data_IF_416862017683
#
_entry.id   IF_416862017683
#
_cell.length_a   1.000
_cell.length_b   1.000
_cell.length_c   1.000
_cell.angle_alpha   90.00
_cell.angle_beta   90.00
_cell.angle_gamma   90.00
#
_symmetry.space_group_name_H-M   'P 1'
#
loop_
_entity.id
_entity.type
_entity.pdbx_description
1 polymer ?
#
# COMPACT_ATOMS: atom_id res chain seq x y z
N UNK A 1 86.03 -7.98 66.72
CA UNK A 1 85.46 -6.94 66.17
C UNK A 1 84.08 -7.65 65.50
N UNK A 2 82.85 -8.23 66.61
CA UNK A 2 81.51 -8.53 66.14
C UNK A 2 80.72 -7.74 65.02
N UNK A 3 80.81 -7.87 63.94
CA UNK A 3 80.09 -7.10 63.02
C UNK A 3 78.45 -7.96 62.89
N UNK A 4 77.68 -7.27 63.77
CA UNK A 4 76.32 -8.21 63.60
C UNK A 4 75.38 -7.89 62.61
N UNK A 5 75.24 -8.10 61.32
CA UNK A 5 74.47 -7.70 60.24
C UNK A 5 73.17 -8.61 60.38
N UNK A 6 72.98 -7.62 61.41
CA UNK A 6 71.12 -7.13 61.37
C UNK A 6 70.09 -7.22 60.29
N UNK A 7 70.01 -8.45 59.64
CA UNK A 7 69.63 -8.44 58.32
C UNK A 7 68.21 -8.10 59.10
N UNK A 8 67.14 -6.98 58.33
CA UNK A 8 66.04 -6.76 58.99
C UNK A 8 64.95 -7.40 58.45
N UNK A 9 64.58 -8.32 59.52
CA UNK A 9 63.15 -9.65 58.72
C UNK A 9 61.92 -8.90 58.01
N UNK A 10 61.72 -7.13 58.17
CA UNK A 10 60.55 -6.79 57.46
C UNK A 10 61.00 -6.62 56.27
N UNK A 11 62.21 -6.04 55.84
CA UNK A 11 62.25 -6.09 54.25
C UNK A 11 62.19 -7.34 53.62
N UNK A 12 61.72 -8.52 54.40
CA UNK A 12 61.67 -10.12 53.13
C UNK A 12 60.08 -10.08 53.21
N UNK A 13 59.56 -9.94 54.41
CA UNK A 13 58.00 -10.16 54.57
C UNK A 13 57.83 -8.95 53.70
N UNK A 14 57.69 -7.31 53.18
CA UNK A 14 57.58 -6.83 52.21
C UNK A 14 57.40 -7.39 51.11
N UNK A 15 58.53 -7.57 50.72
CA UNK A 15 59.05 -7.95 49.42
C UNK A 15 58.24 -9.25 49.04
N UNK A 16 58.10 -10.42 49.96
CA UNK A 16 57.11 -11.23 50.18
C UNK A 16 55.75 -11.02 49.49
N UNK A 17 54.90 -10.18 50.26
CA UNK A 17 53.50 -9.43 50.26
C UNK A 17 53.47 -8.65 49.09
N UNK A 18 54.39 -7.56 48.79
CA UNK A 18 54.30 -7.09 47.55
C UNK A 18 54.49 -8.41 46.26
N UNK A 19 55.42 -9.47 45.98
CA UNK A 19 55.08 -10.09 45.12
C UNK A 19 54.35 -10.98 45.29
N UNK A 20 53.28 -11.33 46.49
CA UNK A 20 51.48 -11.81 46.38
C UNK A 20 50.84 -10.62 45.34
N UNK A 21 51.18 -9.67 45.80
CA UNK A 21 50.12 -8.51 45.17
C UNK A 21 50.38 -8.32 43.96
N UNK A 22 51.80 -8.42 43.44
CA UNK A 22 51.92 -8.28 41.83
C UNK A 22 51.01 -9.83 41.11
N UNK A 23 51.56 -11.24 41.81
CA UNK A 23 51.12 -11.96 40.70
C UNK A 23 49.60 -12.10 41.34
N UNK A 24 48.51 -11.57 42.32
CA UNK A 24 47.52 -11.49 42.21
C UNK A 24 46.83 -10.39 40.89
N UNK A 25 47.28 -9.58 41.11
CA UNK A 25 47.27 -8.18 39.98
C UNK A 25 47.54 -8.69 38.54
N UNK A 26 48.75 -9.37 38.24
CA UNK A 26 48.58 -9.99 36.58
C UNK A 26 47.28 -11.23 36.51
N UNK A 27 46.77 -11.52 37.86
CA UNK A 27 45.78 -13.44 37.30
C UNK A 27 44.69 -12.55 37.31
N UNK A 28 44.44 -11.46 37.96
CA UNK A 28 43.00 -10.23 37.63
C UNK A 28 42.83 -10.12 36.54
N UNK A 29 44.05 -9.02 36.19
CA UNK A 29 44.12 -8.10 34.49
C UNK A 29 43.95 -9.57 33.46
N UNK A 30 44.79 -10.64 33.47
CA UNK A 30 44.51 -12.24 32.65
C UNK A 30 43.02 -12.10 32.58
N UNK A 31 41.99 -12.33 33.80
CA UNK A 31 40.76 -12.83 33.66
C UNK A 31 39.90 -12.00 32.87
N UNK A 32 40.21 -10.56 33.35
CA UNK A 32 39.65 -9.09 32.33
C UNK A 32 39.89 -9.07 31.34
N UNK A 33 40.94 -9.26 30.98
CA UNK A 33 41.41 -9.47 29.55
C UNK A 33 40.76 -10.46 28.36
N UNK A 34 40.41 -11.54 28.98
CA UNK A 34 39.46 -12.69 28.47
C UNK A 34 38.21 -12.50 28.47
N UNK A 35 37.68 -12.10 30.04
CA UNK A 35 36.37 -11.22 29.57
C UNK A 35 36.39 -10.17 28.42
N UNK A 36 36.89 -9.63 28.05
CA UNK A 36 37.04 -8.25 27.57
C UNK A 36 36.65 -8.97 26.39
N UNK A 37 37.90 -9.90 25.87
CA UNK A 37 37.54 -10.35 24.68
C UNK A 37 36.15 -11.51 24.17
N UNK A 38 36.26 -12.31 25.03
CA UNK A 38 35.08 -12.81 24.97
C UNK A 38 33.86 -11.94 24.77
N UNK A 39 33.37 -10.69 25.30
CA UNK A 39 32.74 -9.97 25.34
C UNK A 39 32.41 -9.06 23.52
N UNK A 40 33.72 -8.61 23.02
CA UNK A 40 34.24 -8.32 21.65
C UNK A 40 33.47 -8.95 20.82
N UNK A 41 34.20 -10.28 20.81
CA UNK A 41 33.44 -11.43 20.19
C UNK A 41 32.11 -11.95 19.69
N UNK A 42 31.57 -11.69 21.01
CA UNK A 42 29.66 -11.53 21.00
C UNK A 42 28.87 -10.15 20.21
N UNK A 43 29.72 -9.00 20.79
CA UNK A 43 29.42 -7.76 20.17
C UNK A 43 29.70 -7.56 18.30
N UNK A 44 30.44 -8.22 18.19
CA UNK A 44 30.59 -8.21 16.95
C UNK A 44 29.88 -9.53 15.91
N UNK A 45 29.34 -10.41 16.34
CA UNK A 45 28.69 -11.26 15.95
C UNK A 45 27.47 -10.60 15.92
N UNK A 46 26.87 -10.21 17.02
CA UNK A 46 25.81 -9.64 17.02
C UNK A 46 25.66 -7.97 16.31
N UNK A 47 26.48 -7.34 16.04
CA UNK A 47 26.73 -5.92 14.96
C UNK A 47 26.61 -6.81 13.64
N UNK A 48 27.18 -7.93 13.32
CA UNK A 48 27.13 -7.95 11.85
C UNK A 48 26.17 -8.66 11.74
N UNK A 49 25.41 -9.56 12.57
CA UNK A 49 24.10 -9.87 12.43
C UNK A 49 22.96 -8.80 12.06
N UNK A 50 23.04 -7.67 12.72
CA UNK A 50 22.14 -6.70 12.57
C UNK A 50 22.50 -5.99 11.45
N UNK A 51 23.65 -5.54 10.78
CA UNK A 51 23.91 -5.39 9.65
C UNK A 51 23.67 -6.53 8.48
N UNK A 52 23.68 -7.49 8.68
CA UNK A 52 22.73 -8.65 7.56
C UNK A 52 21.47 -8.55 7.70
N UNK A 53 20.73 -8.27 8.60
CA UNK A 53 19.43 -7.84 8.95
C UNK A 53 18.74 -6.85 7.71
N UNK A 54 19.42 -5.59 8.44
CA UNK A 54 19.18 -4.60 7.98
C UNK A 54 19.65 -4.52 5.93
N UNK A 55 20.58 -4.53 5.79
CA UNK A 55 21.04 -5.09 4.26
C UNK A 55 19.49 -6.11 3.44
N UNK A 56 19.31 -7.25 4.01
CA UNK A 56 18.39 -8.25 3.56
C UNK A 56 17.18 -8.16 4.05
N UNK A 57 16.39 -6.46 4.25
CA UNK A 57 15.15 -6.94 4.98
C UNK A 57 13.74 -7.73 4.33
N UNK A 58 13.76 -7.90 3.13
CA UNK A 58 13.05 -8.57 2.34
C UNK A 58 13.10 -10.10 1.59
N UNK A 59 14.08 -10.64 2.89
CA UNK A 59 14.65 -12.11 2.33
C UNK A 59 15.65 -12.54 3.51
N UNK A 60 14.35 -13.33 4.45
CA UNK A 60 14.66 -14.32 5.69
C UNK A 60 16.11 -15.73 5.45
N UNK A 61 15.77 -15.51 3.85
CA UNK A 61 17.04 -16.80 3.52
C UNK A 61 18.18 -16.39 3.67
N UNK A 62 18.29 -15.13 3.06
CA UNK A 62 19.82 -14.43 2.91
C UNK A 62 20.48 -14.34 4.53
N UNK A 63 19.18 -13.86 5.48
CA UNK A 63 19.88 -13.73 6.62
C UNK A 63 20.14 -14.95 6.90
N UNK A 64 19.32 -15.86 7.38
CA UNK A 64 19.43 -17.01 8.04
C UNK A 64 21.20 -17.90 7.44
N UNK A 65 20.91 -17.54 5.73
CA UNK A 65 22.21 -18.27 5.16
C UNK A 65 23.38 -17.24 5.90
N UNK A 66 23.44 -16.37 5.90
CA UNK A 66 24.42 -15.28 6.40
C UNK A 66 24.59 -15.72 8.17
N UNK A 67 23.62 -15.83 8.62
CA UNK A 67 23.91 -16.12 9.87
C UNK A 67 24.97 -17.26 10.29
N UNK A 68 24.07 -18.22 9.26
CA UNK A 68 25.44 -19.31 9.29
C UNK A 68 26.62 -19.56 9.02
N UNK A 69 27.11 -18.58 8.42
CA UNK A 69 28.51 -17.82 8.45
C UNK A 69 29.58 -17.05 9.24
N UNK A 70 28.11 -16.50 10.50
CA UNK A 70 29.29 -15.49 11.30
C UNK A 70 29.10 -16.68 12.36
N UNK A 71 27.95 -17.76 13.20
CA UNK A 71 28.16 -18.47 14.13
C UNK A 71 29.21 -19.04 14.43
N UNK A 72 29.81 -19.88 13.53
CA UNK A 72 31.15 -20.50 13.75
C UNK A 72 32.87 -19.41 14.27
N UNK A 73 33.02 -18.38 13.69
CA UNK A 73 33.76 -17.51 13.91
C UNK A 73 33.44 -16.64 15.25
N UNK A 74 32.44 -16.76 16.34
CA UNK A 74 32.01 -16.03 17.32
C UNK A 74 32.57 -16.85 18.50
N UNK A 75 32.36 -18.63 18.23
CA UNK A 75 32.88 -19.51 19.33
C UNK A 75 33.90 -19.56 19.46
N UNK A 76 34.15 -20.19 21.01
CA UNK A 76 36.01 -19.92 21.42
C UNK A 76 36.76 -21.20 21.01
N UNK A 77 36.16 -22.25 19.77
CA UNK A 77 36.96 -22.73 18.85
C UNK A 77 36.58 -22.81 17.39
N UNK A 78 36.54 -21.85 16.59
CA UNK A 78 36.00 -21.80 15.42
C UNK A 78 36.38 -22.39 14.51
N UNK A 79 37.72 -23.07 14.71
CA UNK A 79 38.53 -23.67 13.24
C UNK A 79 37.43 -25.67 13.32
N UNK A 80 37.02 -26.03 14.59
CA UNK A 80 36.00 -27.21 14.66
C UNK A 80 34.71 -26.77 15.34
N UNK A 81 33.98 -25.39 15.09
CA UNK A 81 32.51 -25.02 15.27
C UNK A 81 32.21 -25.11 14.04
N UNK A 82 30.66 -25.72 13.74
CA UNK A 82 29.80 -25.78 12.55
C UNK A 82 28.32 -25.58 12.75
N UNK A 83 27.42 -24.87 12.17
CA UNK A 83 25.90 -24.37 12.82
C UNK A 83 25.22 -24.99 11.51
N UNK A 84 23.80 -25.03 12.16
CA UNK A 84 22.57 -24.65 11.35
C UNK A 84 22.00 -24.64 11.73
N UNK A 85 20.78 -23.67 11.06
CA UNK A 85 19.74 -23.28 11.27
C UNK A 85 18.47 -24.15 10.78
N UNK A 86 17.63 -24.78 11.76
CA UNK A 86 16.29 -25.35 10.86
C UNK A 86 15.32 -23.92 11.17
N UNK A 87 14.07 -23.60 9.52
CA UNK A 87 13.47 -22.74 9.97
C UNK A 87 12.05 -23.53 9.28
N UNK A 88 11.01 -23.88 10.03
CA UNK A 88 10.23 -24.30 8.88
C UNK A 88 10.59 -25.50 8.41
N UNK A 89 10.44 -25.62 6.80
CA UNK A 89 11.00 -27.09 6.33
C UNK A 89 12.38 -26.95 5.80
N UNK A 90 12.77 -25.60 5.67
CA UNK A 90 14.17 -25.42 5.37
C UNK A 90 14.89 -25.39 6.07
N UNK A 91 16.51 -25.76 5.39
CA UNK A 91 17.51 -26.36 6.66
C UNK A 91 18.66 -25.18 5.77
N UNK A 92 19.24 -24.79 7.09
CA UNK A 92 20.38 -24.12 6.54
C UNK A 92 21.47 -24.71 7.49
N UNK A 93 22.90 -24.88 6.62
CA UNK A 93 24.14 -25.28 6.95
C UNK A 93 25.56 -24.40 7.01
N UNK A 94 26.67 -24.96 7.85
CA UNK A 94 27.97 -24.31 7.39
C UNK A 94 28.11 -25.55 6.72
N UNK A 95 29.49 -25.30 5.49
CA UNK A 95 29.99 -25.88 4.88
C UNK A 95 30.69 -27.32 5.52
N UNK A 96 30.92 -27.32 6.92
CA UNK A 96 31.92 -27.88 7.51
C UNK A 96 30.85 -28.54 8.27
N UNK A 97 29.18 -28.56 8.23
CA UNK A 97 28.62 -29.16 9.32
C UNK A 97 28.75 -30.87 9.33
N UNK A 98 28.31 -31.61 10.56
CA UNK A 98 28.53 -32.72 11.27
C UNK A 98 27.62 -32.74 12.43
N UNK A 99 26.50 -33.40 12.76
CA UNK A 99 25.75 -33.98 14.19
C UNK A 99 26.66 -34.35 15.10
N UNK A 100 26.88 -33.45 16.15
CA UNK A 100 27.79 -34.41 16.95
C UNK A 100 27.23 -34.06 18.66
N UNK A 101 27.62 -34.81 19.72
CA UNK A 101 26.82 -35.07 20.62
C UNK A 101 27.59 -33.56 21.59
N UNK A 102 28.64 -32.69 21.35
CA UNK A 102 28.91 -31.77 21.69
C UNK A 102 27.92 -30.32 21.20
N UNK A 103 26.52 -30.06 21.25
CA UNK A 103 26.10 -29.55 20.85
C UNK A 103 25.61 -28.28 21.78
N UNK A 104 24.79 -26.88 21.21
CA UNK A 104 24.12 -26.48 22.10
C UNK A 104 22.89 -26.25 21.08
N UNK A 105 21.56 -25.61 21.36
CA UNK A 105 20.70 -25.26 20.68
C UNK A 105 20.05 -24.43 21.27
N UNK A 106 19.17 -23.25 20.60
CA UNK A 106 18.38 -22.48 20.53
C UNK A 106 17.14 -22.35 19.82
N UNK A 107 15.64 -22.45 20.67
CA UNK A 107 14.91 -22.48 19.36
C UNK A 107 14.04 -20.95 19.18
N UNK A 108 13.73 -21.13 17.41
CA UNK A 108 13.42 -19.66 17.66
C UNK A 108 11.42 -19.41 17.20
N UNK A 109 11.25 -18.59 18.23
CA UNK A 109 9.92 -18.66 19.04
C UNK A 109 9.32 -17.18 18.03
N UNK A 110 8.49 -17.49 17.42
CA UNK A 110 7.67 -16.56 16.50
C UNK A 110 6.13 -16.41 16.95
N UNK A 111 5.38 -15.32 17.17
CA UNK A 111 4.41 -15.33 18.14
C UNK A 111 3.83 -16.21 19.01
N UNK A 112 4.94 -16.82 20.21
CA UNK A 112 5.06 -17.62 21.15
C UNK A 112 4.78 -19.27 20.34
N UNK A 113 4.83 -19.37 19.40
CA UNK A 113 5.49 -20.59 18.57
C UNK A 113 6.63 -21.26 17.93
N UNK A 114 7.17 -22.23 18.38
CA UNK A 114 8.27 -22.67 17.64
C UNK A 114 8.45 -22.85 16.42
N UNK A 115 8.82 -22.05 15.61
CA UNK A 115 9.33 -22.17 14.18
C UNK A 115 10.59 -22.66 13.53
N UNK A 116 11.02 -23.08 14.57
CA UNK A 116 12.66 -23.44 14.12
C UNK A 116 13.66 -23.39 15.18
N UNK A 117 14.59 -23.68 15.00
CA UNK A 117 15.87 -23.50 15.83
C UNK A 117 17.15 -23.47 15.16
N UNK A 118 17.89 -22.60 16.18
CA UNK A 118 19.79 -22.51 15.85
C UNK A 118 20.39 -23.36 16.80
N UNK A 119 20.95 -24.27 15.96
CA UNK A 119 22.26 -25.54 16.38
C UNK A 119 23.52 -25.07 16.45
N UNK A 120 24.53 -25.34 17.15
CA UNK A 120 26.00 -25.30 17.04
C UNK A 120 26.59 -26.04 17.50
N UNK A 121 27.66 -26.70 17.11
CA UNK A 121 28.21 -28.34 17.12
C UNK A 121 29.64 -28.18 16.72
N UNK A 122 30.75 -28.50 18.46
CA UNK A 122 31.76 -28.75 17.75
C UNK A 122 32.19 -30.10 17.39
N UNK A 123 33.28 -29.75 16.41
CA UNK A 123 33.42 -30.98 15.91
C UNK A 123 34.32 -32.09 16.35
N UNK A 124 35.08 -31.71 17.45
CA UNK A 124 35.92 -32.37 18.38
C UNK A 124 35.42 -32.42 19.73
N UNK A 125 36.05 -33.22 20.83
CA UNK A 125 36.04 -32.80 22.66
C UNK A 125 36.30 -31.97 22.74
N UNK A 126 36.20 -31.18 23.51
CA UNK A 126 36.86 -29.73 24.16
C UNK A 126 36.32 -30.33 25.75
N UNK A 127 37.63 -29.88 26.87
CA UNK A 127 37.00 -29.43 28.21
C UNK A 127 35.89 -29.24 28.65
N UNK A 128 34.99 -29.78 29.69
CA UNK A 128 33.83 -29.09 30.13
C UNK A 128 34.11 -28.04 30.34
N UNK A 129 33.42 -26.57 30.48
CA UNK A 129 32.88 -25.32 30.65
C UNK A 129 31.37 -25.36 31.56
N UNK A 130 30.96 -24.13 31.29
CA UNK A 130 29.44 -23.93 31.70
C UNK A 130 28.51 -24.83 31.14
N UNK A 131 28.35 -25.28 29.89
CA UNK A 131 27.22 -26.27 29.17
C UNK A 131 28.27 -27.50 28.50
N UNK A 132 28.56 -27.96 28.66
CA UNK A 132 29.42 -29.53 27.99
C UNK A 132 30.69 -28.92 27.90
N UNK A 133 31.07 -28.68 26.59
CA UNK A 133 32.08 -27.83 26.40
C UNK A 133 32.26 -25.96 26.07
N UNK A 134 30.78 -25.81 26.00
CA UNK A 134 30.44 -23.90 25.88
C UNK A 134 30.40 -23.39 27.05
N UNK A 135 30.85 -22.39 26.88
CA UNK A 135 30.88 -21.07 27.75
C UNK A 135 29.41 -20.48 27.96
N UNK A 136 29.22 -19.73 29.12
CA UNK A 136 28.22 -19.00 29.44
C UNK A 136 27.60 -18.07 28.46
N UNK A 137 28.69 -17.54 28.29
CA UNK A 137 28.84 -16.31 27.16
C UNK A 137 27.96 -16.89 25.67
N UNK A 138 28.44 -18.17 25.23
CA UNK A 138 28.15 -18.79 24.18
C UNK A 138 26.38 -19.31 24.18
N UNK A 139 26.03 -19.69 25.32
CA UNK A 139 24.81 -19.88 25.47
C UNK A 139 23.72 -18.45 25.15
N UNK A 140 24.30 -17.63 26.22
CA UNK A 140 23.46 -15.86 26.15
C UNK A 140 23.58 -15.76 24.10
N UNK A 141 24.59 -15.58 23.42
CA UNK A 141 24.67 -15.30 22.20
C UNK A 141 24.01 -16.26 21.23
N UNK A 142 23.79 -16.97 21.56
CA UNK A 142 22.92 -18.46 20.58
C UNK A 142 21.37 -17.78 20.69
N UNK A 143 20.95 -17.76 22.21
CA UNK A 143 19.63 -16.85 22.28
C UNK A 143 19.52 -15.99 22.00
N UNK A 144 20.42 -14.96 21.81
CA UNK A 144 20.41 -13.90 21.22
C UNK A 144 20.38 -13.33 19.93
N UNK A 145 20.76 -14.58 19.32
CA UNK A 145 20.89 -14.66 17.52
C UNK A 145 19.21 -15.18 17.30
N UNK A 146 19.15 -16.50 18.16
CA UNK A 146 17.78 -16.89 17.65
C UNK A 146 16.35 -15.71 18.31
N UNK A 147 16.71 -15.00 19.13
CA UNK A 147 15.79 -13.77 18.73
C UNK A 147 16.13 -12.68 18.24
N UNK A 148 16.87 -12.28 17.63
CA UNK A 148 17.13 -11.25 16.57
C UNK A 148 16.59 -11.75 15.13
N UNK A 149 16.73 -13.44 14.61
CA UNK A 149 16.08 -13.89 13.51
C UNK A 149 14.82 -14.31 13.85
N UNK A 150 14.03 -14.37 15.45
CA UNK A 150 12.81 -14.16 15.45
C UNK A 150 11.99 -13.02 14.85
N UNK A 151 12.36 -12.12 15.22
CA UNK A 151 11.92 -10.92 15.19
C UNK A 151 12.16 -10.16 13.80
N UNK A 152 13.72 -10.40 13.44
CA UNK A 152 13.59 -10.26 11.75
C UNK A 152 12.35 -10.78 10.68
N UNK A 153 12.16 -12.23 11.14
CA UNK A 153 11.24 -13.33 10.67
C UNK A 153 9.81 -12.55 10.52
N UNK A 154 9.01 -12.20 11.73
CA UNK A 154 7.93 -11.94 12.09
C UNK A 154 8.19 -10.37 11.56
N UNK A 155 8.75 -9.58 11.23
CA UNK A 155 8.96 -8.34 10.39
C UNK A 155 8.60 -8.44 9.39
N UNK A 156 9.20 -9.60 8.53
CA UNK A 156 9.23 -9.78 7.38
C UNK A 156 8.30 -9.87 7.05
N UNK A 157 7.55 -11.14 7.46
CA UNK A 157 6.39 -11.44 7.54
C UNK A 157 4.94 -11.00 7.43
N UNK A 158 5.00 -10.01 8.60
CA UNK A 158 3.97 -8.96 8.76
C UNK A 158 4.08 -7.59 7.33
N UNK A 159 4.99 -7.19 7.28
CA UNK A 159 5.31 -6.48 6.06
C UNK A 159 4.61 -6.76 4.57
N UNK A 160 5.11 -8.33 4.19
CA UNK A 160 4.83 -8.82 3.38
C UNK A 160 3.74 -8.99 3.16
N UNK A 161 2.57 -9.53 4.16
CA UNK A 161 1.41 -9.73 4.92
C UNK A 161 0.39 -7.93 4.19
N UNK A 162 0.57 -7.02 5.05
CA UNK A 162 0.76 -5.81 5.01
C UNK A 162 0.77 -5.56 3.06
N UNK A 163 1.67 -5.31 2.79
CA UNK A 163 1.98 -5.31 1.22
C UNK A 163 0.87 -6.03 0.10
N UNK A 164 0.54 -7.23 0.36
CA UNK A 164 -0.47 -8.23 -0.35
C UNK A 164 -1.73 -7.55 0.24
N UNK A 165 -2.26 -7.18 1.34
CA UNK A 165 -3.28 -6.55 1.48
C UNK A 165 -3.63 -4.87 1.00
N UNK A 166 -2.34 -3.82 0.72
CA UNK A 166 -2.51 -3.04 0.13
C UNK A 166 -3.10 -2.93 -1.41
N UNK A 167 -2.61 -4.30 -1.39
CA UNK A 167 -2.69 -4.06 -3.64
C UNK A 167 -4.26 -4.79 -3.32
N UNK A 168 -4.56 -5.78 -2.66
CA UNK A 168 -5.93 -6.08 -2.65
C UNK A 168 -7.07 -4.72 -2.83
N UNK A 169 -6.66 -4.19 -1.67
CA UNK A 169 -7.58 -3.09 -1.15
C UNK A 169 -7.74 -1.67 -2.53
N UNK A 170 -6.07 -1.32 -3.31
CA UNK A 170 -6.25 -0.50 -4.59
C UNK A 170 -6.89 -1.50 -5.40
N UNK A 171 -6.83 -2.84 -5.56
CA UNK A 171 -7.67 -3.61 -6.92
C UNK A 171 -8.63 -3.47 -6.56
N UNK A 172 -9.56 -3.47 -5.58
CA UNK A 172 -11.03 -3.68 -5.40
C UNK A 172 -11.53 -1.92 -5.66
N UNK A 173 -10.73 -0.97 -5.14
CA UNK A 173 -11.04 0.16 -4.62
C UNK A 173 -11.51 0.93 -6.75
N UNK A 174 -10.33 -0.11 -7.36
CA UNK A 174 -10.46 0.50 -8.75
C UNK A 174 -11.47 -0.18 -9.24
N UNK A 175 -11.60 -1.30 -9.29
CA UNK A 175 -13.27 -2.09 -9.53
C UNK A 175 -14.08 -1.69 -9.58
N UNK A 176 -14.71 -1.09 -7.75
CA UNK A 176 -15.84 -0.11 -7.79
C UNK A 176 -16.16 1.01 -8.13
N UNK A 177 -14.88 1.88 -8.50
CA UNK A 177 -14.90 3.27 -9.21
C UNK A 177 -15.35 2.99 -10.62
N UNK A 178 -14.54 1.98 -11.57
CA UNK A 178 -15.24 1.10 -12.99
C UNK A 178 -16.56 0.54 -12.69
N UNK A 179 -17.20 0.38 -11.57
CA UNK A 179 -18.47 -0.20 -11.70
C UNK A 179 -19.11 0.94 -11.21
N UNK A 180 -18.79 1.98 -10.52
CA UNK A 180 -20.09 2.86 -9.95
C UNK A 180 -20.00 3.84 -11.47
N UNK A 181 -19.10 4.41 -12.38
CA UNK A 181 -18.65 4.91 -13.74
C UNK A 181 -19.75 4.46 -14.84
N UNK A 182 -19.37 3.06 -15.14
CA UNK A 182 -20.58 1.87 -15.75
C UNK A 182 -22.06 2.01 -15.02
N UNK A 183 -22.15 2.21 -13.99
CA UNK A 183 -24.00 2.25 -13.84
C UNK A 183 -24.19 3.93 -14.04
N UNK A 184 -23.31 5.00 -13.60
CA UNK A 184 -24.24 6.13 -14.29
C UNK A 184 -23.96 6.55 -15.97
N UNK A 185 -23.11 5.57 -16.56
CA UNK A 185 -23.38 5.62 -17.96
C UNK A 185 -24.61 4.80 -18.54
N UNK A 186 -24.89 3.78 -17.62
CA UNK A 186 -25.98 2.87 -17.94
C UNK A 186 -27.10 3.83 -17.89
N UNK A 187 -27.39 4.48 -16.29
CA UNK A 187 -28.09 5.55 -15.86
C UNK A 187 -28.49 6.49 -17.13
N UNK A 188 -27.82 7.57 -17.21
CA UNK A 188 -27.35 8.06 -18.13
C UNK A 188 -27.86 7.52 -19.96
N UNK A 189 -27.48 6.62 -20.59
CA UNK A 189 -28.08 6.00 -21.45
C UNK A 189 -29.91 5.81 -21.64
N UNK A 190 -30.02 5.64 -20.33
CA UNK A 190 -31.36 5.00 -20.44
C UNK A 190 -32.66 6.51 -19.98
N UNK A 191 -32.00 7.31 -19.14
CA UNK A 191 -32.42 8.99 -19.67
C UNK A 191 -32.48 9.11 -20.88
N UNK A 192 -31.45 9.47 -21.59
CA UNK A 192 -30.81 9.94 -22.96
C UNK A 192 -32.62 9.17 -24.24
N UNK A 193 -32.22 7.76 -23.77
CA UNK A 193 -33.26 7.06 -24.82
C UNK A 193 -34.74 7.43 -24.44
N UNK A 194 -35.38 7.70 -23.02
CA UNK A 194 -36.44 8.12 -22.44
C UNK A 194 -36.99 9.58 -22.31
N UNK A 195 -36.12 10.21 -22.85
CA UNK A 195 -36.34 11.84 -23.67
C UNK A 195 -36.20 12.02 -25.36
N UNK A 196 -35.58 11.09 -25.31
CA UNK A 196 -35.42 11.13 -27.22
C UNK A 196 -36.89 10.57 -27.25
N UNK A 197 -37.58 9.43 -26.91
CA UNK A 197 -39.15 9.15 -27.01
C UNK A 197 -39.92 9.98 -26.72
N UNK A 198 -39.95 10.88 -25.71
CA UNK A 198 -40.55 11.60 -25.55
C UNK A 198 -41.27 12.87 -25.78
N UNK A 199 -39.59 13.58 -26.48
CA UNK A 199 -39.45 14.30 -27.50
C UNK A 199 -40.09 14.05 -28.99
N UNK A 200 -40.01 13.05 -29.50
CA UNK A 200 -40.69 12.15 -30.82
C UNK A 200 -42.32 12.09 -30.41
N UNK A 201 -42.44 11.52 -29.84
CA UNK A 201 -43.87 10.58 -29.73
C UNK A 201 -44.94 11.71 -28.84
N UNK A 202 -44.39 11.63 -27.38
CA UNK A 202 -45.51 12.57 -26.56
C UNK A 202 -46.10 13.60 -26.69
N UNK A 203 -44.65 14.75 -26.83
CA UNK A 203 -44.55 16.37 -26.87
C UNK A 203 -45.63 16.52 -28.37
N UNK A 204 -45.58 15.81 -29.72
CA UNK A 204 -46.48 15.94 -30.99
C UNK A 204 -47.82 15.69 -30.78
N UNK A 205 -48.12 14.99 -29.64
CA UNK A 205 -48.98 14.47 -29.08
C UNK A 205 -49.51 16.02 -28.23
N UNK A 206 -49.36 15.81 -27.53
CA UNK A 206 -49.51 17.37 -26.25
C UNK A 206 -50.03 18.53 -27.34
N UNK A 207 -49.18 19.06 -28.34
CA UNK A 207 -49.33 19.89 -29.02
C UNK A 207 -50.63 20.34 -29.99
N UNK A 208 -50.60 18.42 -30.21
CA UNK A 208 -51.87 18.12 -31.10
C UNK A 208 -53.37 18.55 -29.88
N UNK A 209 -53.08 17.59 -29.00
CA UNK A 209 -54.52 18.02 -27.87
C UNK A 209 -54.30 19.50 -27.86
N UNK A 210 -53.04 20.29 -27.41
CA UNK A 210 -53.69 21.71 -26.99
C UNK A 210 -54.50 22.46 -27.64
N UNK A 211 -54.36 22.13 -29.29
CA UNK A 211 -54.87 22.75 -30.23
C UNK A 211 -56.55 22.72 -30.06
N UNK A 212 -56.95 21.88 -30.07
CA UNK A 212 -58.44 21.28 -29.68
C UNK A 212 -59.24 21.49 -28.74
N UNK A 213 -58.29 22.15 -27.24
CA UNK A 213 -58.97 21.46 -26.12
C UNK A 213 -59.14 23.31 -25.29
N UNK A 214 -60.47 23.15 -24.24
CA UNK A 214 -60.81 24.36 -23.72
C UNK A 214 -60.32 24.36 -22.60
N UNK A 215 -60.49 25.59 -22.02
CA UNK A 215 -59.47 26.25 -21.10
C UNK A 215 -59.27 25.42 -18.93
N UNK A 216 -60.64 24.41 -19.39
CA UNK A 216 -60.40 23.28 -18.09
C UNK A 216 -59.99 22.52 -18.75
N UNK A 217 -59.45 21.83 -19.37
CA UNK A 217 -59.22 20.86 -20.17
C UNK A 217 -57.66 20.94 -20.14
N UNK A 218 -57.21 22.31 -20.62
CA UNK A 218 -56.02 23.04 -20.69
C UNK A 218 -55.11 22.36 -19.43
N UNK A 219 -55.91 23.49 -18.14
CA UNK A 219 -55.36 22.84 -16.84
C UNK A 219 -54.58 21.51 -16.23
N UNK A 220 -55.71 20.48 -16.78
CA UNK A 220 -55.83 19.10 -16.79
C UNK A 220 -54.36 18.82 -17.50
N UNK A 221 -54.18 19.26 -18.83
CA UNK A 221 -52.61 18.85 -19.43
C UNK A 221 -51.77 19.35 -18.92
N UNK A 222 -51.84 21.13 -18.48
CA UNK A 222 -50.13 21.22 -17.83
C UNK A 222 -50.20 20.04 -16.52
N UNK A 223 -51.19 19.73 -15.74
CA UNK A 223 -50.38 19.09 -14.92
C UNK A 223 -49.96 18.02 -15.05
N UNK A 224 -50.73 17.01 -16.18
CA UNK A 224 -49.60 15.66 -17.06
C UNK A 224 -48.66 15.90 -17.46
N UNK A 225 -48.31 17.21 -18.32
CA UNK A 225 -47.11 17.90 -18.58
C UNK A 225 -46.06 17.61 -17.20
N UNK A 226 -46.38 18.29 -16.16
CA UNK A 226 -45.75 17.99 -14.73
C UNK A 226 -44.92 17.80 -14.36
N UNK A 227 -46.17 16.46 -14.24
CA UNK A 227 -46.19 14.83 -13.70
C UNK A 227 -45.59 14.38 -14.49
N UNK A 228 -45.17 14.58 -15.47
CA UNK A 228 -44.41 13.75 -16.73
C UNK A 228 -42.79 13.46 -16.32
N UNK A 229 -42.62 15.53 -16.64
CA UNK A 229 -41.17 16.00 -16.34
C UNK A 229 -41.31 15.48 -15.12
N UNK A 230 -41.88 15.34 -13.71
CA UNK A 230 -41.18 14.95 -12.85
C UNK A 230 -40.60 13.53 -12.79
N UNK A 231 -41.57 12.51 -13.60
CA UNK A 231 -41.15 11.29 -13.69
C UNK A 231 -39.62 11.22 -14.45
N UNK A 232 -39.75 12.39 -15.53
CA UNK A 232 -38.45 11.77 -16.05
C UNK A 232 -36.63 12.59 -15.82
N UNK A 233 -37.05 13.53 -14.45
CA UNK A 233 -36.28 14.38 -13.96
C UNK A 233 -35.28 13.51 -13.28
N UNK A 234 -35.54 12.33 -12.84
CA UNK A 234 -34.69 11.58 -11.97
C UNK A 234 -33.32 11.03 -12.92
N UNK A 235 -33.69 10.94 -14.62
CA UNK A 235 -32.73 10.04 -15.01
C UNK A 235 -32.47 11.15 -16.60
N UNK A 236 -32.54 12.25 -16.60
CA UNK A 236 -31.86 13.41 -17.07
C UNK A 236 -31.36 14.60 -16.50
N UNK A 237 -29.70 14.20 -16.23
CA UNK A 237 -28.85 14.94 -15.80
C UNK A 237 -28.98 16.67 -16.35
N UNK A 238 -28.53 17.30 -15.58
CA UNK A 238 -29.16 19.36 -16.02
C UNK A 238 -28.50 19.78 -16.93
N UNK A 239 -28.01 19.07 -18.08
CA UNK A 239 -27.76 19.89 -19.28
C UNK A 239 -28.61 21.20 -19.78
N UNK A 240 -30.00 20.94 -19.13
CA UNK A 240 -30.84 21.90 -19.61
C UNK A 240 -30.52 23.35 -19.01
N UNK A 241 -29.36 23.95 -18.94
CA UNK A 241 -29.10 25.22 -18.59
C UNK A 241 -29.23 26.13 -19.17
N UNK A 242 -28.89 26.16 -20.24
CA UNK A 242 -28.86 26.74 -21.73
C UNK A 242 -30.63 26.30 -22.65
N UNK A 243 -30.82 25.17 -22.32
CA UNK A 243 -32.24 24.82 -23.24
C UNK A 243 -33.69 25.91 -22.33
N UNK A 244 -33.40 25.78 -21.44
CA UNK A 244 -34.16 26.63 -20.51
C UNK A 244 -34.50 28.22 -20.48
N UNK A 245 -33.21 28.73 -21.21
CA UNK A 245 -33.48 29.66 -21.64
C UNK A 245 -34.14 30.48 -23.02
N UNK A 246 -34.17 29.48 -23.86
CA UNK A 246 -35.52 29.78 -24.34
C UNK A 246 -36.89 29.79 -24.59
N UNK A 247 -37.45 30.63 -25.02
CA UNK A 247 -39.03 30.58 -25.35
C UNK A 247 -39.58 29.63 -25.81
N UNK A 248 -41.06 28.69 -25.07
CA UNK A 248 -41.78 27.99 -26.18
C UNK A 248 -41.37 28.19 -27.52
N UNK A 249 -41.75 29.27 -27.78
CA UNK A 249 -41.82 29.06 -29.64
C UNK A 249 -39.78 29.03 -29.86
N UNK A 250 -38.99 29.48 -29.06
CA UNK A 250 -38.01 29.42 -29.78
C UNK A 250 -37.17 28.63 -29.67
N UNK A 251 -37.64 27.32 -28.74
CA UNK A 251 -37.49 26.02 -28.35
C UNK A 251 -38.11 24.88 -29.30
N UNK A 252 -39.54 25.17 -29.72
CA UNK A 252 -40.07 25.19 -31.02
C UNK A 252 -39.03 24.91 -32.46
N UNK A 253 -38.97 26.60 -32.74
CA UNK A 253 -38.19 26.86 -33.98
C UNK A 253 -36.39 26.00 -33.74
N UNK A 254 -36.36 25.80 -32.70
CA UNK A 254 -34.53 25.94 -32.35
C UNK A 254 -34.40 23.96 -32.81
N UNK A 255 -35.53 23.31 -32.54
CA UNK A 255 -35.83 21.60 -32.44
C UNK A 255 -36.02 21.57 -34.14
N UNK A 256 -36.94 22.70 -34.70
CA UNK A 256 -37.08 22.34 -35.92
C UNK A 256 -35.41 22.58 -36.81
N UNK A 257 -34.44 23.72 -36.60
CA UNK A 257 -33.32 23.78 -37.11
C UNK A 257 -32.09 22.80 -37.00
N UNK A 258 -32.55 21.97 -35.44
CA UNK A 258 -31.24 20.77 -35.51
C UNK A 258 -31.56 20.09 -36.77
N UNK A 259 -32.88 19.24 -36.81
CA UNK A 259 -33.31 18.57 -37.60
C UNK A 259 -33.41 19.07 -39.30
N UNK A 260 -32.86 20.12 -39.33
CA UNK A 260 -32.08 20.31 -40.66
C UNK A 260 -33.52 21.14 -41.41
N UNK A 261 -34.35 21.33 -41.06
CA UNK A 261 -35.80 21.89 -41.64
C UNK A 261 -34.87 23.75 -41.83
N UNK A 262 -35.18 24.08 -43.70
CA UNK A 262 -34.83 25.40 -43.95
C UNK A 262 -36.15 26.28 -43.46
N UNK A 263 -35.14 27.74 -43.21
CA UNK A 263 -36.04 28.99 -42.79
C UNK A 263 -37.11 28.94 -43.62
N UNK A 264 -37.60 28.97 -44.86
CA UNK A 264 -38.96 29.01 -45.50
C UNK A 264 -39.91 27.48 -45.25
N UNK A 265 -39.34 26.19 -44.97
CA UNK A 265 -40.10 25.35 -44.23
C UNK A 265 -40.55 25.18 -43.49
N UNK A 266 -39.77 25.50 -42.08
CA UNK A 266 -40.19 26.37 -40.53
C UNK A 266 -41.45 27.73 -40.70
N UNK A 267 -41.17 28.14 -41.48
CA UNK A 267 -42.46 29.47 -42.08
C UNK A 267 -43.23 28.91 -42.13
N UNK A 268 -43.82 28.32 -43.75
CA UNK A 268 -44.60 27.06 -43.86
C UNK A 268 -45.23 26.79 -42.92
N UNK A 269 -44.62 25.55 -42.05
CA UNK A 269 -45.20 25.07 -41.07
C UNK A 269 -46.03 25.30 -39.69
N UNK A 270 -45.16 26.77 -39.44
CA UNK A 270 -45.75 27.61 -38.63
C UNK A 270 -46.38 28.58 -38.41
N UNK A 271 -47.05 28.93 -39.83
CA UNK A 271 -47.96 29.94 -40.19
C UNK A 271 -47.50 31.15 -40.39
N UNK A 272 -46.53 31.20 -40.52
CA UNK A 272 -45.80 32.88 -39.95
C UNK A 272 -44.45 33.04 -41.37
N UNK A 273 -44.32 34.71 -41.55
CA UNK A 273 -43.42 34.91 -42.36
C UNK A 273 -41.69 34.41 -41.51
N UNK A 274 -40.96 33.97 -43.46
CA UNK A 274 -39.58 33.63 -43.03
C UNK A 274 -39.13 34.43 -42.54
N UNK A 275 -39.19 35.95 -42.46
CA UNK A 275 -38.90 36.94 -41.54
C UNK A 275 -39.06 36.53 -40.11
N UNK A 276 -39.68 36.29 -39.51
CA UNK A 276 -40.74 35.80 -38.18
C UNK A 276 -39.54 34.87 -37.71
N UNK A 277 -39.67 33.61 -38.51
CA UNK A 277 -38.20 32.21 -37.95
C UNK A 277 -36.66 33.14 -38.16
N UNK A 278 -36.43 33.71 -38.76
CA UNK A 278 -34.88 34.70 -38.93
C UNK A 278 -34.84 35.42 -37.68
N UNK A 279 -35.90 35.98 -37.31
CA UNK A 279 -35.75 36.86 -35.65
C UNK A 279 -35.67 36.17 -34.85
N UNK A 280 -36.36 34.57 -34.99
CA UNK A 280 -36.40 33.49 -33.42
C UNK A 280 -34.93 32.66 -33.57
N UNK A 281 -34.46 32.21 -35.02
CA UNK A 281 -33.39 32.00 -35.30
C UNK A 281 -31.91 32.83 -34.20
N UNK A 282 -31.77 34.91 -34.30
CA UNK A 282 -30.92 35.44 -34.23
C UNK A 282 -31.27 35.56 -32.70
N UNK A 283 -32.72 35.49 -31.65
CA UNK A 283 -32.99 35.21 -30.61
C UNK A 283 -31.88 34.03 -29.83
N UNK A 284 -32.50 32.50 -30.52
CA UNK A 284 -31.69 31.44 -30.19
C UNK A 284 -30.04 31.98 -30.44
N UNK A 285 -29.37 32.08 -31.15
CA UNK A 285 -28.26 32.46 -31.25
C UNK A 285 -27.61 33.67 -30.21
N UNK A 286 -28.40 34.48 -29.69
CA UNK A 286 -28.03 35.40 -28.52
C UNK A 286 -28.03 35.26 -27.15
N UNK A 287 -29.43 33.80 -26.98
CA UNK A 287 -29.66 33.47 -25.69
C UNK A 287 -28.69 31.79 -25.81
N UNK A 288 -27.98 31.62 -26.60
CA UNK A 288 -27.13 30.34 -26.51
C UNK A 288 -25.78 30.93 -26.65
N UNK A 289 -25.90 32.32 -26.56
CA UNK A 289 -24.37 32.88 -26.32
C UNK A 289 -23.22 33.11 -27.62
N UNK A 290 -23.36 32.48 -29.00
CA UNK A 290 -23.12 32.48 -30.05
C UNK A 290 -23.48 33.95 -31.41
N UNK A 291 -23.86 34.27 -30.96
CA UNK A 291 -24.28 35.82 -31.43
C UNK A 291 -22.86 36.31 -32.27
N UNK A 292 -22.19 36.23 -31.80
CA UNK A 292 -20.85 36.53 -32.58
C UNK A 292 -19.97 35.75 -33.35
N UNK A 293 -20.12 34.27 -32.99
CA UNK A 293 -19.46 33.05 -33.79
C UNK A 293 -19.63 32.72 -34.83
N UNK A 294 -18.40 32.68 -35.55
CA UNK A 294 -18.81 32.04 -36.94
C UNK A 294 -19.35 30.31 -37.06
N UNK A 295 -20.03 30.16 -36.61
CA UNK A 295 -20.39 28.80 -35.93
C UNK A 295 -22.02 28.31 -36.57
N UNK A 296 -21.79 27.86 -37.45
CA UNK A 296 -23.32 27.48 -38.15
C UNK A 296 -24.43 26.63 -37.26
N UNK A 297 -25.39 27.12 -36.90
CA UNK A 297 -26.36 26.79 -35.81
C UNK A 297 -26.57 25.67 -36.41
N UNK A 298 -27.38 24.84 -37.00
CA UNK A 298 -27.47 23.45 -36.90
C UNK A 298 -26.26 22.57 -36.36
N UNK A 299 -25.07 22.93 -37.37
CA UNK A 299 -23.94 22.09 -36.40
C UNK A 299 -23.74 22.08 -35.36
N UNK A 300 -23.87 23.45 -34.28
CA UNK A 300 -23.96 23.68 -32.84
C UNK A 300 -24.85 23.10 -32.69
N UNK A 301 -25.82 23.29 -32.56
CA UNK A 301 -27.28 22.15 -31.93
C UNK A 301 -27.10 20.85 -32.23
N UNK A 302 -25.92 20.16 -33.40
CA UNK A 302 -26.49 19.05 -33.27
C UNK A 302 -24.92 18.21 -32.43
N UNK A 303 -23.81 19.52 -31.76
CA UNK A 303 -22.77 19.06 -31.56
C UNK A 303 -22.73 19.53 -30.00
N UNK A 304 -23.95 20.30 -29.25
CA UNK A 304 -24.48 20.29 -28.22
C UNK A 304 -24.21 19.40 -27.28
N UNK A 305 -24.68 17.97 -27.23
CA UNK A 305 -24.88 17.38 -26.43
C UNK A 305 -23.43 15.90 -26.60
N UNK A 306 -22.52 16.02 -26.82
CA UNK A 306 -21.27 15.42 -27.20
C UNK A 306 -20.16 15.95 -26.32
N UNK A 307 -20.24 16.68 -25.38
CA UNK A 307 -19.01 17.82 -24.16
C UNK A 307 -20.44 17.39 -22.97
#
# INVERSE_FOLDING_TARGET
MKNSTECSTGSCEELELLRSKLVSLQQEYQVRELQLRERIKELACLYKLTKLIEKNENSLDKILQGTIALLPESWQYPEITCARIRYRELVFQSSNFKSTQWRQKAPIFISGLQEGEVEVHYLKKKPRQDEGPFLKEERLLIDAVSNRIAKAAERISTQRQLQVERQALRDANAALHDSLAQSHREKNMVGESIQAKIDKIIIPIFYALQAEMNSSQLEYLELLQKNLEDIISPFVERDRVVISKLSPIELQVCNMIKHGFPTKEIARIRGVSPATINRHRENIRRKLSITNRKVNLTSYLNNFGDE
#
